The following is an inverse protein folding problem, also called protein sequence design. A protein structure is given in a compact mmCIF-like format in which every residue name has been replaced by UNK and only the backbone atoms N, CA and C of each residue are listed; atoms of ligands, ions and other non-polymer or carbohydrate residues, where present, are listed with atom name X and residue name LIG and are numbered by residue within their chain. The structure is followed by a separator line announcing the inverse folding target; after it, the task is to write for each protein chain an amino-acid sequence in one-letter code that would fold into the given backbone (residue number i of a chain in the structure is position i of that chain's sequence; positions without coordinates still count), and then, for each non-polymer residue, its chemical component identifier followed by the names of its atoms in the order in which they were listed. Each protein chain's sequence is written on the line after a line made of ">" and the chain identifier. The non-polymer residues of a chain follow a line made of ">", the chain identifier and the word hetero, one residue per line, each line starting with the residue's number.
data_IF_258492373639
#
_entry.id   IF_258492373639
#
_cell.length_a   1.000
_cell.length_b   1.000
_cell.length_c   1.000
_cell.angle_alpha   90.00
_cell.angle_beta   90.00
_cell.angle_gamma   90.00
#
_symmetry.space_group_name_H-M   'P 1'
#
loop_
_entity.id
_entity.type
_entity.pdbx_description
1 polymer ?
#
# COMPACT_ATOMS: atom_id res chain seq x y z
N UNK A 1 9.91 86.95 3.12
CA UNK A 1 8.73 86.54 3.29
C UNK A 1 9.23 84.97 2.37
N UNK A 2 9.81 84.01 3.21
CA UNK A 2 10.01 82.82 2.70
C UNK A 2 8.85 81.83 2.66
N UNK A 3 8.18 81.44 1.85
CA UNK A 3 7.19 80.55 1.55
C UNK A 3 7.75 79.50 2.33
N UNK A 4 7.34 78.79 3.64
CA UNK A 4 7.31 77.28 3.90
C UNK A 4 6.87 76.51 2.92
N UNK A 5 7.36 75.99 1.78
CA UNK A 5 6.68 74.75 0.83
C UNK A 5 6.44 74.16 2.49
N UNK A 6 4.80 73.72 2.19
CA UNK A 6 4.04 72.39 3.24
C UNK A 6 4.63 71.22 2.66
N UNK A 7 5.51 70.34 3.40
CA UNK A 7 5.53 69.13 2.99
C UNK A 7 4.55 68.25 3.07
N UNK A 8 4.44 67.75 1.47
CA UNK A 8 2.98 66.92 1.67
C UNK A 8 3.30 65.51 2.88
N UNK A 9 2.40 65.12 3.40
CA UNK A 9 2.94 63.81 4.34
C UNK A 9 2.63 62.74 3.35
N UNK A 10 3.68 62.38 3.09
CA UNK A 10 4.11 61.00 2.13
C UNK A 10 3.97 59.72 3.14
N UNK A 11 3.93 59.82 4.47
CA UNK A 11 3.51 58.73 5.82
C UNK A 11 2.46 57.85 4.93
N UNK A 12 1.07 58.35 4.90
CA UNK A 12 -0.28 57.35 5.08
C UNK A 12 -0.03 56.44 3.55
N UNK A 13 0.43 57.30 2.07
CA UNK A 13 0.60 56.04 1.05
C UNK A 13 1.37 55.94 1.60
N UNK A 14 2.73 55.37 1.96
CA UNK A 14 3.93 54.38 2.32
C UNK A 14 3.44 53.28 3.10
N UNK A 15 2.50 53.98 4.09
CA UNK A 15 1.68 52.52 4.95
C UNK A 15 1.27 51.75 4.50
N UNK A 16 0.04 52.89 3.53
CA UNK A 16 -1.01 51.55 3.14
C UNK A 16 -0.25 51.00 1.74
N UNK A 17 0.56 51.32 1.40
CA UNK A 17 1.20 50.21 0.43
C UNK A 17 1.99 49.23 0.95
N UNK A 18 2.64 49.57 2.13
CA UNK A 18 3.26 48.34 2.92
C UNK A 18 2.41 47.35 3.66
N UNK A 19 1.32 47.86 4.09
CA UNK A 19 0.07 46.65 4.45
C UNK A 19 -0.43 45.97 3.25
N UNK A 20 -0.96 46.46 2.23
CA UNK A 20 -1.18 46.13 0.90
C UNK A 20 -0.11 45.00 0.49
N UNK A 21 0.63 45.01 0.37
CA UNK A 21 1.85 44.26 0.07
C UNK A 21 2.00 43.55 1.13
N UNK A 22 1.94 43.68 2.27
CA UNK A 22 1.86 42.42 3.89
C UNK A 22 0.95 41.45 3.62
N UNK A 23 -0.37 42.29 2.93
CA UNK A 23 -1.77 41.12 3.25
C UNK A 23 -1.17 40.28 1.80
N UNK A 24 -0.85 41.18 0.96
CA UNK A 24 -0.86 40.19 -0.72
C UNK A 24 0.05 39.03 -0.09
N UNK A 25 1.08 39.23 0.69
CA UNK A 25 2.05 38.66 0.45
C UNK A 25 2.01 37.34 1.66
N UNK A 26 0.67 38.07 2.75
CA UNK A 26 0.80 36.67 3.76
C UNK A 26 -0.95 35.82 2.68
N UNK A 27 -1.58 36.00 1.91
CA UNK A 27 -2.57 35.72 0.89
C UNK A 27 -1.68 34.74 0.00
N UNK A 28 -1.16 35.14 -0.50
CA UNK A 28 0.37 34.48 -1.40
C UNK A 28 0.92 33.16 -0.66
N UNK A 29 1.02 33.27 0.73
CA UNK A 29 2.08 32.55 1.49
C UNK A 29 0.96 31.04 1.93
N UNK A 30 -0.07 32.15 2.37
CA UNK A 30 -1.48 30.80 2.97
C UNK A 30 -2.05 29.95 1.74
N UNK A 31 -1.88 30.65 0.50
CA UNK A 31 -2.66 29.99 -1.11
C UNK A 31 -1.04 28.94 -1.07
N UNK A 32 0.00 29.08 -1.25
CA UNK A 32 1.35 28.27 -1.25
C UNK A 32 1.22 27.08 -0.04
N UNK A 33 0.99 27.26 0.96
CA UNK A 33 0.61 26.12 1.66
C UNK A 33 -0.62 25.20 2.05
N UNK A 34 -1.73 25.89 1.56
CA UNK A 34 -2.93 25.17 1.32
C UNK A 34 -2.81 24.36 0.06
N UNK A 35 -1.94 24.46 -1.30
CA UNK A 35 -1.69 23.88 -2.30
C UNK A 35 -0.38 22.86 -2.26
N UNK A 36 0.26 22.92 -1.16
CA UNK A 36 1.31 21.88 -1.14
C UNK A 36 0.58 20.71 -0.06
N UNK A 37 -0.04 21.49 0.87
CA UNK A 37 -0.69 20.61 1.76
C UNK A 37 -1.78 19.76 0.96
N UNK A 38 -2.35 19.93 0.22
CA UNK A 38 -3.71 19.66 -0.78
C UNK A 38 -2.69 18.28 -1.89
N UNK A 39 -1.73 18.75 -2.27
CA UNK A 39 -0.68 17.98 -3.04
C UNK A 39 0.14 16.69 -2.22
N UNK A 40 0.15 17.25 -1.38
CA UNK A 40 1.05 15.82 0.14
C UNK A 40 -0.05 14.94 0.21
N UNK A 41 -0.97 15.41 0.13
CA UNK A 41 -2.21 14.45 1.04
C UNK A 41 -2.93 13.57 -0.28
N UNK A 42 -2.87 14.06 -1.34
CA UNK A 42 -3.46 13.38 -2.72
C UNK A 42 -1.54 12.71 -3.05
N UNK A 43 -1.11 13.02 -2.83
CA UNK A 43 0.66 11.77 -3.24
C UNK A 43 0.30 10.57 -2.23
N UNK A 44 -0.18 10.72 -0.64
CA UNK A 44 0.01 9.80 0.53
C UNK A 44 -1.31 9.07 -0.12
N UNK A 45 -2.65 9.39 -0.56
CA UNK A 45 -3.68 8.92 -0.59
C UNK A 45 -3.70 8.33 -2.28
N UNK A 46 -2.96 8.76 -3.03
CA UNK A 46 -2.36 8.13 -4.74
C UNK A 46 -1.53 6.63 -4.07
N UNK A 47 -0.78 6.66 -3.31
CA UNK A 47 0.33 5.70 -2.67
C UNK A 47 -0.52 4.37 -2.07
N UNK A 48 -1.49 5.06 -0.96
CA UNK A 48 -2.48 4.27 -0.78
C UNK A 48 -3.46 3.41 -1.38
N UNK A 49 -4.01 3.59 -2.08
CA UNK A 49 -4.71 3.29 -3.96
C UNK A 49 -4.06 2.45 -4.24
N UNK A 50 -2.25 3.05 -4.80
CA UNK A 50 -1.63 1.89 -5.31
C UNK A 50 -0.81 0.78 -4.79
N UNK A 51 -0.90 0.79 -3.62
CA UNK A 51 -0.45 -0.17 -2.58
C UNK A 51 -1.57 -1.49 -2.43
N UNK A 52 -3.12 -0.71 -1.81
CA UNK A 52 -4.35 -1.69 -2.29
C UNK A 52 -4.05 -2.69 -3.64
N UNK A 53 -4.18 -1.76 -4.67
CA UNK A 53 -4.45 -2.78 -6.06
C UNK A 53 -3.05 -3.75 -6.26
N UNK A 54 -2.21 -2.43 -5.62
CA UNK A 54 -0.65 -3.68 -6.37
C UNK A 54 -0.83 -5.00 -5.32
N UNK A 55 -1.41 -4.70 -3.94
CA UNK A 55 -1.90 -6.78 -3.20
C UNK A 55 -2.87 -7.09 -3.65
N UNK A 56 -4.07 -6.55 -4.25
CA UNK A 56 -4.74 -7.10 -4.90
C UNK A 56 -4.47 -8.26 -5.86
N UNK A 57 -3.68 -7.22 -7.21
CA UNK A 57 -2.93 -8.18 -7.85
C UNK A 57 -2.01 -8.82 -7.59
N UNK A 58 -0.81 -8.75 -6.54
CA UNK A 58 -0.27 -9.91 -5.79
C UNK A 58 -0.81 -10.93 -5.19
N UNK A 59 -1.98 -10.85 -4.62
CA UNK A 59 -2.54 -12.06 -4.00
C UNK A 59 -3.80 -13.38 -5.13
N UNK A 60 -4.38 -12.08 -6.27
CA UNK A 60 -4.27 -13.07 -7.56
C UNK A 60 -3.57 -13.37 -8.15
N UNK A 61 -2.40 -13.08 -8.44
CA UNK A 61 -1.47 -13.62 -9.08
C UNK A 61 -0.83 -14.95 -8.44
N UNK A 62 -1.03 -14.67 -7.15
CA UNK A 62 -0.41 -15.85 -6.48
C UNK A 62 -0.83 -17.22 -5.66
N UNK A 63 -2.32 -16.89 -6.03
CA UNK A 63 -3.40 -17.93 -5.82
C UNK A 63 -3.37 -18.70 -6.79
N UNK A 64 -3.50 -17.78 -8.33
CA UNK A 64 -3.61 -18.53 -9.39
C UNK A 64 -2.61 -19.57 -9.39
N UNK A 65 -1.42 -19.10 -9.36
CA UNK A 65 0.07 -19.58 -9.72
C UNK A 65 0.16 -20.70 -8.17
N UNK A 66 0.19 -20.38 -7.45
CA UNK A 66 0.00 -21.55 -6.48
C UNK A 66 -1.01 -22.76 -6.92
N UNK A 67 -2.13 -22.75 -7.05
CA UNK A 67 -2.88 -23.29 -7.72
C UNK A 67 -2.54 -23.93 -9.29
N UNK A 68 -2.00 -22.94 -10.20
CA UNK A 68 -1.21 -23.91 -11.56
C UNK A 68 -0.18 -24.82 -10.75
N UNK A 69 0.36 -24.55 -10.05
CA UNK A 69 1.77 -25.52 -9.15
C UNK A 69 1.46 -26.40 -8.64
N UNK A 70 0.09 -26.62 -8.03
CA UNK A 70 -0.91 -28.35 -7.51
C UNK A 70 -1.35 -28.84 -8.77
N UNK A 71 -1.55 -28.24 -9.50
CA UNK A 71 -1.88 -28.87 -10.61
C UNK A 71 -0.76 -30.03 -11.54
N UNK A 72 0.25 -29.47 -11.58
CA UNK A 72 1.89 -30.13 -12.73
C UNK A 72 2.18 -31.11 -11.90
N UNK A 73 2.09 -32.32 -12.64
CA UNK A 73 2.96 -33.11 -11.81
C UNK A 73 4.05 -33.39 -12.79
N UNK A 74 4.86 -33.20 -13.56
CA UNK A 74 5.51 -33.02 -14.55
C UNK A 74 6.78 -32.18 -13.85
N UNK A 75 7.76 -32.29 -13.55
CA UNK A 75 8.98 -31.30 -13.11
C UNK A 75 9.16 -30.16 -13.80
N UNK A 76 9.42 -30.31 -15.25
CA UNK A 76 9.42 -29.19 -16.45
C UNK A 76 8.39 -27.96 -15.97
N UNK A 77 6.48 -28.50 -16.12
CA UNK A 77 5.99 -27.63 -15.98
C UNK A 77 5.65 -27.55 -14.43
N UNK A 78 6.38 -27.88 -13.13
CA UNK A 78 6.24 -27.65 -11.94
C UNK A 78 7.18 -26.52 -11.72
N UNK A 79 8.47 -26.44 -12.29
CA UNK A 79 9.40 -25.52 -12.19
C UNK A 79 9.10 -24.25 -13.43
N UNK A 80 8.52 -24.01 -13.97
CA UNK A 80 7.80 -22.99 -14.45
C UNK A 80 6.45 -22.84 -13.86
N UNK A 81 5.84 -23.27 -13.38
CA UNK A 81 5.05 -22.33 -12.31
C UNK A 81 5.20 -21.94 -10.98
N UNK A 82 6.24 -22.48 -10.41
CA UNK A 82 7.02 -22.24 -9.28
C UNK A 82 7.58 -20.89 -9.89
N UNK A 83 8.22 -21.12 -10.94
CA UNK A 83 9.26 -19.49 -11.10
C UNK A 83 8.35 -18.73 -11.65
N UNK A 84 6.74 -19.00 -11.75
CA UNK A 84 6.08 -17.65 -12.42
C UNK A 84 5.26 -16.97 -10.87
N UNK A 85 5.43 -18.39 -10.23
CA UNK A 85 5.03 -17.80 -8.39
C UNK A 85 5.75 -16.96 -7.80
N UNK A 86 7.01 -17.55 -7.80
CA UNK A 86 8.41 -16.37 -7.28
C UNK A 86 8.60 -15.15 -8.08
N UNK A 87 8.09 -14.67 -9.66
CA UNK A 87 7.68 -13.79 -10.10
C UNK A 87 6.85 -12.84 -9.40
N UNK A 88 5.61 -13.54 -8.75
CA UNK A 88 4.66 -12.50 -8.66
C UNK A 88 5.36 -11.86 -7.15
N UNK A 89 6.08 -12.72 -6.23
CA UNK A 89 6.20 -12.25 -4.91
C UNK A 89 7.28 -11.05 -5.49
N UNK A 90 7.68 -10.73 -6.37
CA UNK A 90 8.06 -8.55 -6.93
C UNK A 90 7.01 -7.99 -6.18
N UNK A 91 5.85 -8.13 -6.18
CA UNK A 91 4.99 -7.27 -6.20
C UNK A 91 4.55 -7.26 -4.83
N UNK A 92 5.13 -8.03 -3.55
CA UNK A 92 4.53 -8.57 -2.60
C UNK A 92 5.00 -7.77 -1.79
N UNK A 93 5.60 -6.92 -1.52
CA UNK A 93 5.67 -5.69 -0.87
C UNK A 93 4.43 -4.72 -0.71
N UNK A 94 3.65 -4.55 -1.81
CA UNK A 94 2.60 -3.56 -1.83
C UNK A 94 1.62 -4.19 -0.78
N UNK A 95 1.26 -5.45 -0.63
CA UNK A 95 0.88 -5.81 0.63
C UNK A 95 0.64 -5.48 2.11
N UNK A 96 1.87 -5.39 2.16
CA UNK A 96 2.85 -4.85 3.65
C UNK A 96 2.74 -3.68 3.51
N UNK A 97 3.09 -2.33 2.34
CA UNK A 97 2.93 -1.24 2.21
C UNK A 97 1.43 -0.71 2.42
N UNK A 98 0.60 -1.56 2.19
CA UNK A 98 -1.03 -1.07 2.21
C UNK A 98 -1.23 -1.33 3.87
N UNK A 99 -1.05 -2.18 4.30
CA UNK A 99 -0.85 -2.62 5.93
C UNK A 99 -0.65 -1.36 6.62
N UNK A 100 0.83 -1.07 6.25
CA UNK A 100 1.77 -0.19 7.10
C UNK A 100 0.87 1.54 6.94
N UNK A 101 0.70 1.67 5.68
CA UNK A 101 -0.20 2.68 5.29
C UNK A 101 -1.44 2.94 6.23
N UNK A 102 -1.95 1.93 6.67
CA UNK A 102 -3.36 1.74 7.31
C UNK A 102 -2.95 2.07 8.92
N UNK A 103 -1.95 1.35 9.44
CA UNK A 103 -1.46 1.39 10.33
C UNK A 103 -0.97 3.05 11.05
N UNK A 104 -0.34 3.90 9.63
CA UNK A 104 -0.08 5.10 9.94
C UNK A 104 -1.35 6.07 10.19
N UNK A 105 -2.32 5.51 8.98
CA UNK A 105 -3.51 6.23 9.18
C UNK A 105 -4.14 6.08 10.42
N UNK A 106 -4.46 5.03 11.53
CA UNK A 106 -4.87 4.75 12.60
C UNK A 106 -4.02 5.13 13.61
N UNK A 107 -2.28 5.59 13.70
CA UNK A 107 -1.58 6.16 14.39
C UNK A 107 -1.27 4.86 15.62
N UNK A 108 -2.04 3.48 15.38
CA UNK A 108 -1.40 2.73 15.98
C UNK A 108 -1.04 1.39 14.81
N UNK A 109 -0.17 0.65 15.19
CA UNK A 109 0.22 -0.76 14.71
C UNK A 109 -0.91 -1.77 15.29
N UNK A 110 -1.52 -2.46 14.13
CA UNK A 110 -2.29 -3.59 14.13
C UNK A 110 -1.72 -5.06 15.38
N UNK A 111 -2.64 -5.43 15.96
CA UNK A 111 -2.59 -6.30 17.15
C UNK A 111 -2.46 -7.76 16.48
N UNK A 112 -1.14 -8.39 16.02
CA UNK A 112 -1.09 -9.15 14.77
C UNK A 112 0.32 -10.22 15.28
N UNK A 113 -0.08 -11.15 15.35
CA UNK A 113 1.25 -12.48 15.70
C UNK A 113 2.29 -12.13 15.26
N UNK A 114 2.65 -12.33 13.93
CA UNK A 114 3.15 -11.63 12.53
C UNK A 114 2.59 -10.33 11.82
N UNK A 115 4.02 -9.81 11.39
CA UNK A 115 3.87 -8.62 10.62
C UNK A 115 3.41 -9.46 8.91
N UNK A 116 3.08 -8.14 8.21
CA UNK A 116 3.09 -9.12 6.80
C UNK A 116 4.41 -8.93 6.06
N UNK A 117 5.21 -8.88 6.68
CA UNK A 117 6.61 -8.83 5.78
C UNK A 117 7.15 -9.82 6.26
N UNK A 118 6.79 -10.43 7.51
CA UNK A 118 7.32 -11.68 7.91
C UNK A 118 6.53 -12.72 7.31
N UNK A 119 5.26 -12.75 6.81
CA UNK A 119 4.64 -13.68 6.29
C UNK A 119 5.23 -14.10 4.92
N UNK A 120 5.07 -12.75 4.27
CA UNK A 120 5.91 -12.83 2.96
C UNK A 120 7.32 -13.31 2.39
N UNK A 121 7.91 -13.27 3.36
CA UNK A 121 9.15 -13.83 3.65
C UNK A 121 9.79 -15.34 4.16
N UNK A 122 8.31 -15.79 5.21
CA UNK A 122 8.64 -17.23 5.69
C UNK A 122 8.05 -17.95 4.32
N UNK A 123 6.85 -17.42 3.77
CA UNK A 123 6.15 -17.69 2.23
C UNK A 123 7.08 -18.33 1.27
N UNK A 124 7.74 -17.02 0.75
CA UNK A 124 9.08 -16.95 -0.39
C UNK A 124 10.06 -17.83 0.27
N UNK A 125 10.53 -18.17 1.64
CA UNK A 125 11.47 -18.98 1.47
C UNK A 125 11.13 -20.69 1.42
N UNK A 126 9.46 -20.92 2.23
CA UNK A 126 9.30 -22.50 2.23
C UNK A 126 8.83 -22.55 0.96
N UNK A 127 8.36 -21.71 -0.36
CA UNK A 127 8.38 -21.99 -1.92
C UNK A 127 9.40 -22.50 -2.38
N UNK A 128 10.58 -21.12 -1.92
CA UNK A 128 12.03 -21.68 -2.39
C UNK A 128 12.53 -23.35 -2.43
N UNK A 129 12.63 -24.13 -1.13
CA UNK A 129 12.39 -25.04 -0.84
C UNK A 129 11.34 -26.08 -1.35
N UNK A 130 10.19 -25.74 -1.48
CA UNK A 130 9.22 -26.77 -2.08
C UNK A 130 9.21 -27.37 -3.64
N UNK A 131 8.94 -28.52 -3.64
CA UNK A 131 9.45 -29.19 -5.52
C UNK A 131 10.74 -29.24 -6.14
N UNK A 132 11.46 -29.20 -5.07
CA UNK A 132 13.19 -29.59 -5.59
C UNK A 132 14.06 -30.29 -5.80
N UNK A 133 13.00 -31.81 -5.95
CA UNK A 133 13.06 -33.33 -6.04
C UNK A 133 12.75 -33.80 -7.19
N UNK A 134 13.47 -34.70 -7.96
CA UNK A 134 12.39 -35.45 -8.75
C UNK A 134 11.27 -36.23 -8.64
N UNK A 135 10.40 -36.67 -9.11
CA UNK A 135 9.21 -37.00 -9.04
C UNK A 135 7.88 -36.00 -8.38
N UNK A 136 6.51 -36.50 -8.22
CA UNK A 136 5.59 -35.61 -8.08
C UNK A 136 5.60 -35.23 -6.47
N UNK A 137 4.96 -33.96 -6.28
CA UNK A 137 4.58 -33.15 -5.23
C UNK A 137 4.53 -34.19 -3.98
N UNK A 138 5.56 -34.14 -2.82
CA UNK A 138 5.24 -34.96 -2.00
C UNK A 138 3.42 -34.71 -1.29
N UNK A 139 3.28 -35.80 0.06
CA UNK A 139 1.70 -35.16 0.39
C UNK A 139 2.24 -34.27 1.49
N UNK A 140 3.65 -34.07 2.41
CA UNK A 140 3.87 -32.87 2.69
C UNK A 140 3.20 -31.19 2.26
N UNK A 141 4.40 -31.26 0.94
CA UNK A 141 4.56 -30.29 -0.11
C UNK A 141 2.94 -29.69 -0.59
N UNK A 142 2.34 -30.93 -0.65
CA UNK A 142 0.75 -31.16 -1.39
C UNK A 142 -0.07 -29.81 -0.13
N UNK A 143 0.45 -30.29 0.86
CA UNK A 143 -0.90 -30.02 1.96
C UNK A 143 -0.11 -28.13 2.42
N UNK A 144 0.71 -28.35 2.28
CA UNK A 144 1.56 -26.85 2.87
C UNK A 144 1.00 -25.99 1.20
N UNK A 145 1.22 -26.36 0.12
CA UNK A 145 0.85 -25.52 -0.83
C UNK A 145 -0.72 -25.08 -0.97
N UNK A 146 -1.39 -26.53 -0.46
CA UNK A 146 -3.12 -26.25 -0.42
C UNK A 146 -3.40 -25.25 0.38
N UNK A 147 -2.65 -24.98 1.96
CA UNK A 147 -2.79 -24.46 3.25
C UNK A 147 -2.27 -22.91 2.24
N UNK A 148 -1.44 -22.47 1.82
CA UNK A 148 -0.81 -21.61 1.20
C UNK A 148 -2.25 -20.72 0.28
N UNK A 149 -2.37 -21.79 -0.48
CA UNK A 149 -3.48 -21.28 -1.30
C UNK A 149 -4.62 -20.93 -0.82
N UNK A 150 -5.15 -21.44 0.64
CA UNK A 150 -6.30 -21.11 1.21
C UNK A 150 -5.77 -19.76 1.49
N UNK A 151 -4.93 -19.56 2.10
CA UNK A 151 -4.21 -18.20 2.61
C UNK A 151 -4.46 -16.96 2.25
N UNK A 152 -3.80 -17.14 0.12
CA UNK A 152 -3.80 -16.40 -0.59
C UNK A 152 -5.36 -15.99 -1.15
N UNK A 153 -6.42 -16.89 -1.03
CA UNK A 153 -7.67 -16.72 -1.33
C UNK A 153 -8.59 -16.11 -0.16
N UNK A 154 -8.08 -16.18 0.96
CA UNK A 154 -8.80 -15.65 1.56
C UNK A 154 -8.56 -14.31 1.52
N UNK A 155 -6.97 -13.79 1.90
CA UNK A 155 -6.39 -12.47 1.22
C UNK A 155 -7.14 -11.69 0.09
N UNK A 156 -7.37 -12.48 -0.60
CA UNK A 156 -7.91 -11.96 -2.41
C UNK A 156 -9.29 -11.98 -1.79
N UNK A 157 -10.42 -12.16 -1.07
CA UNK A 157 -11.34 -12.32 -0.48
C UNK A 157 -11.74 -11.26 0.24
N UNK A 158 -10.57 -10.49 1.35
CA UNK A 158 -10.93 -9.56 2.00
C UNK A 158 -10.77 -8.28 1.03
N UNK A 159 -9.68 -8.08 0.13
CA UNK A 159 -9.32 -7.68 -0.51
C UNK A 159 -10.17 -6.63 -1.80
N UNK A 160 -11.27 -7.67 -1.89
CA UNK A 160 -12.56 -7.50 -3.24
C UNK A 160 -13.11 -6.29 -2.96
N UNK A 161 -12.94 -5.83 -1.38
CA UNK A 161 -13.84 -5.01 -0.83
C UNK A 161 -13.11 -3.64 -1.00
N UNK A 162 -12.09 -3.84 -1.38
CA UNK A 162 -11.21 -2.45 -2.06
C UNK A 162 -11.78 -2.03 -3.34
N UNK A 163 -12.42 -1.23 -3.73
CA UNK A 163 -12.88 -0.86 -5.29
C UNK A 163 -12.57 0.47 -5.83
N UNK A 164 -11.34 0.85 -5.73
CA UNK A 164 -10.04 2.19 -6.08
C UNK A 164 -9.59 1.52 -6.93
N UNK A 165 -10.22 1.03 -8.13
CA UNK A 165 -9.36 0.85 -9.23
C UNK A 165 -8.65 2.60 -10.55
N UNK A 166 -9.10 3.84 -9.61
CA UNK A 166 -8.36 4.82 -10.12
C UNK A 166 -7.73 5.65 -9.57
N UNK A 167 -6.87 6.05 -10.10
CA UNK A 167 -5.90 6.64 -9.28
C UNK A 167 -5.92 8.18 -10.05
N UNK A 168 -6.42 9.34 -9.25
CA UNK A 168 -6.57 10.79 -9.47
C UNK A 168 -7.07 11.29 -8.11
N UNK A 169 -6.49 12.72 -8.20
CA UNK A 169 -6.55 13.66 -7.32
C UNK A 169 -7.42 13.69 -6.60
N UNK A 170 -8.62 13.46 -7.22
CA UNK A 170 -10.23 13.54 -6.11
C UNK A 170 -10.00 12.15 -5.47
N UNK A 171 -10.17 11.18 -5.85
CA UNK A 171 -10.50 9.77 -5.66
C UNK A 171 -8.76 9.33 -4.33
N UNK A 172 -7.84 9.69 -4.96
CA UNK A 172 -6.40 10.52 -3.45
C UNK A 172 -6.81 11.26 -2.34
N UNK A 173 -7.68 12.05 -2.58
CA UNK A 173 -8.22 12.79 -1.63
C UNK A 173 -9.28 11.88 -0.59
N UNK A 174 -10.34 11.67 -1.81
CA UNK A 174 -11.32 10.87 -1.02
C UNK A 174 -11.42 9.61 0.19
N UNK A 175 -9.96 8.88 -0.46
CA UNK A 175 -9.51 7.50 0.32
C UNK A 175 -9.28 7.81 1.87
N UNK A 176 -8.35 9.14 1.56
CA UNK A 176 -7.59 9.27 3.22
C UNK A 176 -8.99 9.62 4.07
N UNK A 177 -10.62 9.90 3.82
CA UNK A 177 -11.31 10.21 4.22
C UNK A 177 -12.10 9.09 4.69
N UNK A 178 -12.00 8.16 4.02
CA UNK A 178 -12.66 6.78 3.52
C UNK A 178 -12.10 6.22 4.99
N UNK A 179 -12.91 5.91 6.00
CA UNK A 179 -12.64 4.28 7.22
C UNK A 179 -12.70 3.40 6.58
N UNK A 180 -13.29 3.10 5.60
CA UNK A 180 -13.23 1.77 5.37
C UNK A 180 -12.08 0.89 4.63
N UNK A 181 -11.18 1.51 3.93
CA UNK A 181 -9.87 0.76 3.87
C UNK A 181 -8.65 0.90 4.87
N UNK A 182 -8.62 1.13 5.80
CA UNK A 182 -7.54 0.78 7.35
C UNK A 182 -8.46 -0.40 7.52
N UNK A 183 -9.69 -0.66 7.47
CA UNK A 183 -10.16 -2.23 8.51
C UNK A 183 -10.20 -3.57 7.62
N UNK A 184 -9.99 -2.60 6.00
CA UNK A 184 -9.74 -3.92 5.28
C UNK A 184 -8.12 -4.29 5.27
N UNK A 185 -7.28 -3.37 5.43
CA UNK A 185 -5.87 -3.93 5.70
C UNK A 185 -6.03 -4.56 7.13
N UNK A 186 -6.68 -4.15 8.22
CA UNK A 186 -6.36 -5.22 9.39
C UNK A 186 -6.89 -6.46 9.50
N UNK A 187 -7.82 -6.74 8.56
CA UNK A 187 -8.82 -7.73 7.83
C UNK A 187 -7.16 -8.82 6.84
N UNK A 188 -7.22 -8.10 6.30
CA UNK A 188 -6.25 -8.95 5.62
C UNK A 188 -4.75 -9.03 5.94
N UNK A 189 -4.18 -8.38 7.07
CA UNK A 189 -3.18 -8.69 7.99
C UNK A 189 -3.72 -10.13 9.20
N UNK A 190 -5.05 -10.13 9.33
CA UNK A 190 -5.46 -10.99 10.09
C UNK A 190 -5.55 -12.48 9.40
N UNK A 191 -6.18 -12.46 8.19
CA UNK A 191 -5.98 -13.40 7.25
C UNK A 191 -4.31 -14.31 7.29
N UNK A 192 -3.63 -13.45 6.88
CA UNK A 192 -1.83 -13.52 6.75
C UNK A 192 -1.38 -14.37 8.18
N UNK A 193 -1.98 -13.99 9.35
CA UNK A 193 -1.80 -14.44 10.77
C UNK A 193 -3.06 -15.88 11.19
N UNK A 194 -3.86 -16.40 10.13
CA UNK A 194 -4.22 -17.40 10.13
C UNK A 194 -3.42 -19.13 10.45
N UNK A 195 -2.78 -19.18 9.28
CA UNK A 195 -1.56 -20.10 9.20
C UNK A 195 -0.97 -20.38 10.55
N UNK A 196 -1.20 -21.37 11.20
CA UNK A 196 -0.20 -21.27 12.56
C UNK A 196 1.22 -21.70 12.19
N UNK A 197 1.43 -22.45 10.90
CA UNK A 197 2.92 -22.95 10.43
C UNK A 197 3.03 -22.01 9.11
N UNK A 198 3.64 -21.31 9.07
CA UNK A 198 4.19 -20.47 7.18
C UNK A 198 5.47 -21.36 6.87
N UNK A 199 6.26 -22.25 7.61
CA UNK A 199 7.62 -23.00 7.40
C UNK A 199 6.79 -23.88 7.24
N UNK A 200 7.49 -24.44 5.78
CA UNK A 200 7.34 -25.88 5.23
C UNK A 200 8.62 -26.66 5.81
N UNK A 201 8.12 -27.42 6.92
CA UNK A 201 9.21 -28.82 7.18
C UNK A 201 9.25 -29.48 6.65
N UNK A 202 10.73 -29.54 5.68
CA UNK A 202 10.65 -30.58 4.92
C UNK A 202 10.63 -32.06 5.44
#
# INVERSE_FOLDING_TARGET
>A
MEEQQAKRPIFTPIVLIVLTVSLIGNVFLYSKLIQNDQTSKADRGAAVIRSGNGAKAFFDEAAADTGDLLAKGDIADRMLAKSKLLAAYRQASAAADFIRAAEDANGRKFAAKRGADEFLDQTLASLQAVGNHAGPLTAGEQAYLNGLLQAFKACQQELSAFQHDTVNKEQSLAILVDAGWPSIAGSLLTEMNKPADLAFKG
#
